data_IF_737884740421
#
_entry.id   IF_737884740421
#
_cell.length_a   1.000
_cell.length_b   1.000
_cell.length_c   1.000
_cell.angle_alpha   90.00
_cell.angle_beta   90.00
_cell.angle_gamma   90.00
#
_symmetry.space_group_name_H-M   'P 1'
#
loop_
_entity.id
_entity.type
_entity.pdbx_description
1 polymer ?
#
# COMPACT_ATOMS: atom_id res chain seq x y z
N UNK A 1 -3.83 12.54 -18.92
CA UNK A 1 -1.99 11.64 -19.53
C UNK A 1 -2.03 10.53 -18.61
N UNK A 2 -1.79 9.93 -19.24
CA UNK A 2 -1.37 8.09 -18.19
C UNK A 2 -0.26 8.98 -17.42
N UNK A 3 -0.16 8.99 -16.22
CA UNK A 3 0.74 8.85 -14.90
C UNK A 3 1.57 8.06 -14.51
N UNK A 4 1.81 6.78 -15.25
CA UNK A 4 2.47 5.61 -15.06
C UNK A 4 3.70 5.47 -16.09
N UNK A 5 4.75 4.84 -16.04
CA UNK A 5 5.81 4.76 -16.88
C UNK A 5 5.89 3.20 -16.84
N UNK A 6 5.65 2.69 -15.97
CA UNK A 6 5.33 1.10 -15.92
C UNK A 6 6.98 0.73 -14.87
N UNK A 7 6.99 -0.22 -14.81
CA UNK A 7 8.76 -0.88 -13.90
C UNK A 7 9.52 -0.69 -15.13
N UNK A 8 10.06 0.47 -15.30
CA UNK A 8 10.70 0.87 -16.31
C UNK A 8 12.25 -0.28 -16.69
N UNK A 9 12.87 -0.49 -15.68
CA UNK A 9 14.03 -1.16 -16.13
C UNK A 9 13.22 -2.52 -16.64
N UNK A 10 12.89 -3.55 -15.98
CA UNK A 10 12.44 -4.51 -16.41
C UNK A 10 11.50 -4.17 -18.21
N UNK A 11 11.16 -2.93 -18.17
CA UNK A 11 10.71 -2.80 -20.03
C UNK A 11 11.75 -2.68 -20.72
N UNK A 12 12.71 -1.78 -19.91
CA UNK A 12 14.06 -1.33 -21.27
C UNK A 12 14.87 -2.56 -20.95
N UNK A 13 15.00 -3.51 -19.90
CA UNK A 13 15.89 -4.49 -20.17
C UNK A 13 16.42 -5.06 -21.53
N UNK A 14 14.98 -5.90 -22.28
CA UNK A 14 15.73 -6.40 -23.73
C UNK A 14 16.56 -5.20 -24.56
N UNK A 15 15.97 -4.24 -24.41
CA UNK A 15 16.45 -3.36 -25.69
C UNK A 15 18.24 -2.63 -25.09
N UNK A 16 18.81 -3.35 -24.28
CA UNK A 16 19.98 -2.67 -23.50
C UNK A 16 21.59 -3.53 -23.89
N UNK A 17 20.66 -4.66 -23.90
CA UNK A 17 21.67 -6.05 -24.00
C UNK A 17 22.96 -5.86 -24.92
N UNK A 18 22.78 -5.08 -25.43
CA UNK A 18 23.77 -4.90 -26.90
C UNK A 18 25.15 -3.70 -26.79
N UNK A 19 24.25 -2.88 -25.48
CA UNK A 19 24.76 -1.78 -24.94
C UNK A 19 26.03 -1.95 -23.92
N UNK A 20 27.56 -1.11 -23.77
CA UNK A 20 27.55 -0.74 -22.69
C UNK A 20 27.42 0.32 -21.25
N UNK A 21 27.66 -0.36 -20.04
CA UNK A 21 27.21 0.44 -19.32
C UNK A 21 27.00 1.99 -19.22
N UNK A 22 28.54 2.48 -20.40
CA UNK A 22 28.04 4.00 -20.26
C UNK A 22 27.09 4.76 -20.84
N UNK A 23 27.08 3.42 -22.03
CA UNK A 23 26.24 3.99 -23.37
C UNK A 23 24.89 3.86 -22.55
N UNK A 24 24.35 2.85 -21.37
CA UNK A 24 23.13 2.70 -20.71
C UNK A 24 23.22 4.63 -20.03
N UNK A 25 23.81 4.36 -19.21
CA UNK A 25 24.10 5.89 -17.84
C UNK A 25 23.67 6.74 -19.09
N UNK A 26 24.56 6.92 -20.15
CA UNK A 26 24.41 8.37 -20.80
C UNK A 26 22.95 8.34 -21.57
N UNK A 27 22.41 7.40 -21.69
CA UNK A 27 21.16 7.31 -22.59
C UNK A 27 19.60 7.44 -21.49
N UNK A 28 20.01 6.59 -20.23
CA UNK A 28 19.02 6.90 -19.01
C UNK A 28 18.99 8.59 -18.57
N UNK A 29 20.29 8.65 -18.54
CA UNK A 29 20.53 10.31 -17.86
C UNK A 29 19.81 11.19 -18.92
N UNK A 30 19.63 11.33 -20.30
CA UNK A 30 19.36 11.91 -20.89
C UNK A 30 17.53 11.68 -21.11
N UNK A 31 17.06 10.64 -21.09
CA UNK A 31 15.91 10.14 -21.10
C UNK A 31 15.33 10.97 -19.50
N UNK A 32 15.94 10.38 -18.66
CA UNK A 32 15.47 11.08 -17.57
C UNK A 32 15.05 13.05 -17.71
N UNK A 33 16.28 13.26 -18.38
CA UNK A 33 15.98 15.06 -18.53
C UNK A 33 14.86 15.28 -19.19
N UNK A 34 14.09 14.17 -19.91
CA UNK A 34 13.33 14.72 -20.76
C UNK A 34 12.19 14.25 -20.34
N UNK A 35 12.31 13.37 -19.47
CA UNK A 35 10.94 12.91 -18.47
C UNK A 35 10.57 14.43 -17.78
N UNK A 36 11.41 14.78 -17.02
CA UNK A 36 11.07 16.14 -16.06
C UNK A 36 10.89 17.46 -17.07
N UNK A 37 10.97 17.18 -18.55
CA UNK A 37 11.11 18.43 -19.68
C UNK A 37 9.59 18.40 -20.05
N UNK A 38 9.15 17.20 -19.99
CA UNK A 38 7.86 16.94 -20.85
C UNK A 38 6.69 16.53 -20.39
N UNK A 39 6.77 15.95 -18.88
CA UNK A 39 5.95 15.52 -18.32
C UNK A 39 5.23 16.28 -16.85
N UNK A 40 4.44 16.31 -16.33
CA UNK A 40 3.72 17.33 -15.15
C UNK A 40 4.32 16.08 -14.42
N UNK A 41 5.05 17.32 -13.22
CA UNK A 41 5.61 17.12 -12.23
C UNK A 41 4.94 16.56 -10.86
N UNK A 42 3.53 16.78 -10.37
CA UNK A 42 2.86 16.41 -9.72
C UNK A 42 2.46 14.70 -9.79
N UNK A 43 2.98 13.96 -11.05
CA UNK A 43 2.22 12.64 -11.16
C UNK A 43 2.96 11.60 -11.66
N UNK A 44 3.31 11.90 -12.90
CA UNK A 44 4.34 11.27 -13.26
C UNK A 44 5.20 9.88 -12.76
N UNK A 45 5.41 8.99 -12.71
CA UNK A 45 5.66 7.73 -11.46
C UNK A 45 6.27 6.93 -12.42
N UNK A 46 7.59 6.38 -12.00
CA UNK A 46 8.10 5.40 -12.23
C UNK A 46 8.08 4.14 -11.51
N UNK A 47 8.19 2.74 -11.68
CA UNK A 47 8.58 1.43 -11.31
C UNK A 47 9.99 1.03 -11.33
N UNK A 48 10.90 0.82 -10.93
CA UNK A 48 11.96 0.05 -10.61
C UNK A 48 12.40 -1.23 -9.74
N UNK A 49 12.80 -2.18 -9.60
CA UNK A 49 13.24 -3.23 -9.00
C UNK A 49 12.27 -4.60 -9.19
N UNK A 50 12.19 -5.40 -8.17
CA UNK A 50 12.91 -5.88 -7.26
C UNK A 50 14.34 -6.09 -7.32
N UNK A 51 14.40 -6.85 -8.90
CA UNK A 51 16.10 -7.43 -9.45
C UNK A 51 16.86 -6.41 -9.96
N UNK A 52 18.23 -6.74 -9.28
CA UNK A 52 19.27 -5.80 -9.77
C UNK A 52 19.52 -6.15 -11.18
N UNK A 53 19.39 -4.85 -12.08
CA UNK A 53 19.80 -4.80 -13.29
C UNK A 53 20.38 -3.62 -14.18
N UNK A 54 21.09 -3.29 -14.82
CA UNK A 54 22.08 -2.34 -15.45
C UNK A 54 21.50 -0.97 -15.64
N UNK A 55 20.11 -1.44 -15.81
CA UNK A 55 19.18 -0.34 -15.64
C UNK A 55 18.84 0.38 -14.68
N UNK A 56 18.14 -0.79 -13.42
CA UNK A 56 18.20 -0.12 -12.24
C UNK A 56 19.01 0.63 -11.84
N UNK A 57 20.48 0.41 -11.98
CA UNK A 57 21.21 1.23 -10.88
C UNK A 57 21.78 2.46 -12.01
N UNK A 58 21.79 2.49 -13.55
CA UNK A 58 21.80 3.65 -13.94
C UNK A 58 20.61 4.31 -13.93
N UNK A 59 19.13 4.54 -13.63
CA UNK A 59 18.36 5.18 -13.22
C UNK A 59 18.12 5.78 -11.79
N UNK A 60 19.15 4.96 -11.10
CA UNK A 60 19.28 5.39 -9.73
C UNK A 60 20.76 6.06 -9.27
N UNK A 61 21.18 6.14 -10.35
CA UNK A 61 22.51 7.12 -10.38
C UNK A 61 22.53 8.64 -11.25
N UNK A 62 21.20 8.50 -12.13
CA UNK A 62 20.71 9.50 -12.80
C UNK A 62 19.71 10.34 -12.23
N UNK A 63 18.93 9.80 -11.15
CA UNK A 63 17.89 10.45 -10.39
C UNK A 63 18.37 11.34 -9.53
N UNK A 64 20.01 10.73 -8.53
CA UNK A 64 20.70 11.21 -7.79
C UNK A 64 21.16 12.50 -8.08
N UNK A 65 22.00 12.03 -9.59
CA UNK A 65 22.72 13.28 -10.20
C UNK A 65 21.70 14.54 -10.33
N UNK A 66 21.12 14.13 -10.76
CA UNK A 66 20.13 14.78 -11.64
C UNK A 66 19.20 15.75 -10.45
N UNK A 67 18.36 14.99 -9.37
CA UNK A 67 17.86 15.52 -8.36
C UNK A 67 16.72 16.35 -8.78
N UNK A 68 15.87 15.82 -10.31
CA UNK A 68 14.53 16.31 -10.57
C UNK A 68 13.26 16.19 -9.94
N UNK A 69 12.44 16.66 -9.92
CA UNK A 69 11.01 16.31 -9.33
C UNK A 69 10.65 15.23 -9.77
N UNK A 70 10.49 15.45 -11.34
CA UNK A 70 9.80 14.37 -12.35
C UNK A 70 10.85 13.27 -12.87
N UNK A 71 10.51 11.67 -12.93
CA UNK A 71 9.56 11.44 -12.46
C UNK A 71 9.35 11.31 -11.29
N UNK A 72 8.38 10.89 -10.15
CA UNK A 72 8.19 9.95 -9.00
C UNK A 72 8.81 9.01 -9.31
N UNK A 73 9.99 8.58 -8.18
CA UNK A 73 10.36 6.78 -8.49
C UNK A 73 10.14 6.17 -7.39
N UNK A 74 9.73 5.03 -7.44
CA UNK A 74 9.67 3.99 -6.46
C UNK A 74 10.73 2.24 -7.34
N UNK A 75 11.24 2.37 -5.68
CA UNK A 75 11.99 1.03 -6.08
C UNK A 75 10.82 -0.11 -5.10
N UNK A 76 10.71 -1.31 -5.95
CA UNK A 76 9.87 -2.22 -5.08
C UNK A 76 10.53 -3.23 -4.91
N UNK A 77 10.27 -3.22 -3.16
CA UNK A 77 12.03 -4.23 -2.47
C UNK A 77 11.41 -5.66 -2.20
N UNK A 78 12.06 -6.67 -2.58
CA UNK A 78 11.54 -7.93 -2.36
C UNK A 78 12.92 -8.56 -1.02
N UNK A 79 13.27 -9.34 -0.21
CA UNK A 79 14.09 -9.41 0.53
C UNK A 79 14.47 -10.65 0.14
N UNK A 80 13.70 -11.24 -0.65
CA UNK A 80 13.86 -12.81 -1.36
C UNK A 80 15.22 -12.27 -2.86
N UNK A 81 14.94 -11.53 -3.64
CA UNK A 81 15.22 -10.96 -5.09
C UNK A 81 16.20 -9.82 -4.92
N UNK A 82 16.25 -8.88 -3.99
CA UNK A 82 16.90 -7.62 -4.03
C UNK A 82 18.24 -7.91 -3.30
N UNK A 83 19.00 -7.76 -4.29
CA UNK A 83 20.57 -7.68 -3.34
C UNK A 83 20.94 -6.65 -2.38
N UNK A 84 21.82 -6.87 -0.77
CA UNK A 84 22.05 -5.91 0.10
C UNK A 84 22.81 -5.05 -0.25
N UNK A 85 23.58 -5.37 -1.35
CA UNK A 85 24.26 -3.97 -2.19
C UNK A 85 23.51 -2.70 -2.91
N UNK A 86 22.76 -3.51 -3.67
CA UNK A 86 21.79 -2.43 -4.36
C UNK A 86 20.27 -1.74 -3.37
N UNK A 87 20.41 -2.79 -2.71
CA UNK A 87 19.24 -1.57 -0.96
C UNK A 87 20.52 -0.75 -0.62
N UNK A 88 21.15 -0.95 -0.49
CA UNK A 88 22.30 0.18 0.09
C UNK A 88 22.65 1.41 -0.81
N UNK A 89 22.67 0.61 -2.04
CA UNK A 89 22.66 2.19 -3.47
C UNK A 89 21.56 2.55 -3.04
N UNK A 90 20.32 2.23 -3.19
CA UNK A 90 18.63 2.49 -2.62
C UNK A 90 18.77 3.68 -1.53
N UNK A 91 19.12 3.05 -0.66
CA UNK A 91 19.30 3.68 0.73
C UNK A 91 20.11 5.26 0.63
N UNK A 92 21.19 5.21 -0.04
CA UNK A 92 22.17 6.69 -0.53
C UNK A 92 21.51 7.36 -1.14
N UNK A 93 20.41 6.52 -2.51
CA UNK A 93 19.80 7.44 -3.19
C UNK A 93 18.85 8.29 -2.71
N UNK A 94 18.03 7.73 -1.91
CA UNK A 94 17.31 8.74 -0.54
C UNK A 94 17.66 9.86 -0.02
N UNK A 95 18.95 9.34 0.47
CA UNK A 95 19.90 10.35 1.57
C UNK A 95 19.68 11.10 0.65
N UNK A 96 20.44 11.03 -0.93
CA UNK A 96 21.05 12.09 -1.92
C UNK A 96 19.53 13.30 -2.27
N UNK A 97 18.91 12.51 -2.57
CA UNK A 97 17.77 13.30 -3.34
C UNK A 97 16.06 13.05 -3.16
N UNK A 98 16.12 12.51 -1.61
CA UNK A 98 14.74 12.14 -1.26
C UNK A 98 14.29 11.08 -2.35
N UNK A 99 14.84 9.93 -3.18
CA UNK A 99 14.02 9.08 -4.07
C UNK A 99 15.18 7.95 -4.10
N UNK A 100 14.78 6.68 -4.40
CA UNK A 100 13.42 6.56 -4.52
C UNK A 100 12.32 6.33 -3.33
N UNK A 101 11.03 6.12 -3.41
CA UNK A 101 10.19 5.78 -2.47
C UNK A 101 10.63 3.88 -2.33
N UNK A 102 9.92 3.55 -1.33
CA UNK A 102 10.42 1.74 -1.34
C UNK A 102 8.96 1.33 -0.70
N UNK A 103 8.39 0.27 -1.84
CA UNK A 103 7.51 -0.15 -1.46
C UNK A 103 7.60 -1.99 -1.72
N UNK A 104 6.88 -2.30 -0.22
CA UNK A 104 7.13 -3.91 -0.02
C UNK A 104 6.74 -4.84 -1.34
N UNK A 105 7.34 -5.30 -1.78
CA UNK A 105 6.95 -6.76 -3.13
C UNK A 105 6.20 -7.27 -2.19
N UNK A 106 5.91 -8.01 -1.64
CA UNK A 106 6.08 -9.08 -1.01
C UNK A 106 4.67 -8.97 -0.53
N UNK A 107 4.32 -7.82 -0.28
CA UNK A 107 2.68 -7.23 0.69
C UNK A 107 1.58 -7.38 -0.58
N UNK A 108 2.19 -6.39 -1.69
CA UNK A 108 1.86 -6.31 -2.82
C UNK A 108 1.14 -7.14 -3.58
N UNK A 109 1.96 -8.28 -3.65
CA UNK A 109 1.66 -9.75 -4.27
C UNK A 109 0.95 -10.37 -3.29
N UNK A 110 0.46 -10.63 -2.55
CA UNK A 110 -0.49 -11.16 -1.21
C UNK A 110 -1.85 -10.16 -1.77
N UNK A 111 -1.81 -9.11 -2.34
CA UNK A 111 -2.72 -8.35 -2.65
C UNK A 111 -3.26 -8.63 -4.39
N UNK A 112 -2.13 -8.20 -5.41
CA UNK A 112 -2.87 -8.14 -7.17
C UNK A 112 -2.01 -9.29 -7.10
N UNK A 113 -2.18 -9.63 -8.78
CA UNK A 113 -1.45 -10.79 -9.00
C UNK A 113 0.02 -10.57 -9.21
N UNK A 114 0.81 -11.80 -8.87
CA UNK A 114 2.67 -11.08 -8.50
C UNK A 114 3.15 -9.98 -10.20
N UNK A 115 3.65 -9.34 -10.20
CA UNK A 115 4.15 -8.76 -11.15
C UNK A 115 3.17 -7.85 -11.74
N UNK A 116 1.94 -7.57 -11.54
CA UNK A 116 0.84 -7.14 -12.33
C UNK A 116 -0.10 -6.13 -11.61
N UNK A 117 0.98 -4.89 -10.75
CA UNK A 117 0.48 -3.59 -9.95
C UNK A 117 1.64 -2.70 -10.06
N UNK A 118 1.38 -1.69 -10.27
CA UNK A 118 2.40 -0.66 -10.25
C UNK A 118 1.61 0.44 -8.88
N UNK A 119 3.22 0.93 -8.31
CA UNK A 119 2.83 2.36 -7.53
C UNK A 119 3.00 3.40 -8.52
N UNK A 120 1.61 4.60 -8.60
CA UNK A 120 1.67 5.12 -9.03
C UNK A 120 1.32 6.39 -8.43
N UNK A 121 1.17 7.91 -9.30
CA UNK A 121 0.91 8.84 -8.40
C UNK A 121 1.71 8.96 -6.26
N UNK A 122 0.50 9.38 -5.70
CA UNK A 122 1.45 9.26 -4.35
C UNK A 122 0.93 8.13 -3.68
N UNK A 123 1.69 6.84 -4.41
CA UNK A 123 1.92 5.70 -3.82
C UNK A 123 1.23 4.78 -4.05
N UNK A 124 -0.32 5.44 -4.80
CA UNK A 124 -1.31 4.57 -4.95
C UNK A 124 -0.72 3.06 -5.38
N UNK A 125 -0.83 1.67 -4.62
CA UNK A 125 -0.55 0.40 -5.53
C UNK A 125 -2.24 -0.15 -6.51
N UNK A 126 -1.87 0.34 -7.83
CA UNK A 126 -3.10 -0.30 -8.74
C UNK A 126 -2.63 -1.00 -9.55
N UNK A 127 -3.62 -2.10 -9.89
CA UNK A 127 -3.86 -2.91 -11.04
C UNK A 127 -2.84 -2.42 -12.15
N UNK A 128 -1.78 -3.13 -12.93
CA UNK A 128 -1.16 -3.10 -14.50
C UNK A 128 -2.31 -2.75 -15.37
N UNK A 129 -2.20 -1.67 -16.04
CA UNK A 129 -3.80 -1.17 -16.81
C UNK A 129 -4.56 -0.88 -16.26
N UNK A 130 -4.53 -0.61 -15.41
CA UNK A 130 -5.99 -0.17 -14.58
C UNK A 130 -5.46 1.30 -13.91
N UNK A 131 -6.56 2.02 -13.29
CA UNK A 131 -6.31 2.80 -12.55
C UNK A 131 -7.69 3.32 -11.19
N UNK A 132 -7.31 4.57 -11.08
CA UNK A 132 -8.64 4.87 -9.95
C UNK A 132 -9.54 5.63 -10.83
N UNK A 133 -10.89 4.86 -10.37
CA UNK A 133 -12.08 5.07 -11.51
C UNK A 133 -12.29 7.13 -10.76
N UNK A 134 -12.08 6.94 -9.68
CA UNK A 134 -12.44 7.91 -8.50
C UNK A 134 -11.85 8.20 -7.54
N UNK A 135 -11.32 9.02 -6.69
CA UNK A 135 -11.12 9.82 -5.11
C UNK A 135 -11.63 10.25 -4.90
N UNK A 136 -12.30 9.99 -3.72
CA UNK A 136 -13.06 10.57 -2.65
C UNK A 136 -12.74 10.68 -0.90
N UNK A 137 -12.28 11.88 -0.65
CA UNK A 137 -11.77 11.56 0.65
C UNK A 137 -12.20 12.17 1.82
N UNK A 138 -12.54 11.03 3.18
CA UNK A 138 -12.95 11.66 4.61
C UNK A 138 -12.30 12.70 4.59
N UNK A 139 -12.73 13.60 5.86
CA UNK A 139 -12.16 15.10 6.57
C UNK A 139 -12.18 13.96 7.93
N UNK A 140 -11.36 13.25 8.05
CA UNK A 140 -11.69 12.33 9.33
C UNK A 140 -11.51 13.31 10.88
N UNK A 141 -10.59 14.34 10.38
CA UNK A 141 -10.78 15.54 11.83
C UNK A 141 -11.93 16.45 12.10
N UNK A 142 -12.92 16.55 10.57
CA UNK A 142 -14.04 17.20 10.69
C UNK A 142 -15.16 16.44 11.41
N UNK A 143 -14.97 15.07 11.03
CA UNK A 143 -16.17 14.40 11.34
C UNK A 143 -15.77 14.49 12.82
N UNK A 144 -14.38 14.11 13.71
CA UNK A 144 -14.46 14.25 14.84
C UNK A 144 -14.47 15.18 15.55
N UNK A 145 -14.74 16.80 15.19
CA UNK A 145 -14.76 17.67 15.68
C UNK A 145 -16.23 18.20 16.19
N UNK A 146 -17.44 17.30 15.03
CA UNK A 146 -18.70 17.76 15.01
C UNK A 146 -19.26 16.33 15.63
N UNK A 147 -18.29 15.25 16.26
CA UNK A 147 -18.87 14.05 17.12
C UNK A 147 -18.91 14.66 18.50
N UNK A 148 -19.79 14.38 19.13
CA UNK A 148 -20.55 14.80 20.53
C UNK A 148 -19.00 13.72 22.07
N UNK A 149 -18.83 12.61 20.90
CA UNK A 149 -17.92 11.33 22.03
C UNK A 149 -17.56 10.51 21.02
N UNK A 150 -16.59 9.63 21.69
CA UNK A 150 -16.00 8.76 21.02
C UNK A 150 -16.82 7.50 19.96
N UNK A 151 -18.17 7.39 21.26
CA UNK A 151 -19.27 6.78 20.84
C UNK A 151 -20.18 7.09 19.58
N UNK A 152 -20.30 8.40 20.03
CA UNK A 152 -20.95 9.30 18.72
C UNK A 152 -20.03 9.11 17.04
N UNK A 153 -18.90 9.51 17.62
CA UNK A 153 -18.03 9.33 16.16
C UNK A 153 -18.40 7.92 15.73
N UNK A 154 -18.28 6.82 16.26
CA UNK A 154 -17.96 5.27 15.92
C UNK A 154 -19.28 4.86 15.06
N UNK A 155 -20.42 5.33 16.00
CA UNK A 155 -22.18 5.03 16.17
C UNK A 155 -22.95 5.57 15.02
N UNK A 156 -22.28 7.25 15.29
CA UNK A 156 -23.12 7.99 14.35
C UNK A 156 -22.45 8.35 12.84
N UNK A 157 -21.49 9.14 13.51
CA UNK A 157 -21.00 10.45 12.60
C UNK A 157 -20.25 9.60 11.20
N UNK A 158 -19.21 8.39 11.47
CA UNK A 158 -18.52 8.30 10.86
C UNK A 158 -19.09 7.26 9.58
N UNK A 159 -19.43 6.43 9.98
CA UNK A 159 -21.21 5.85 9.09
C UNK A 159 -21.55 6.57 8.49
N UNK A 160 -22.35 7.77 8.86
CA UNK A 160 -23.11 8.14 7.92
C UNK A 160 -22.23 9.21 6.85
N UNK A 161 -20.98 9.51 7.26
CA UNK A 161 -19.89 10.58 6.27
C UNK A 161 -19.16 9.16 5.35
N UNK A 162 -19.15 7.85 5.85
CA UNK A 162 -18.88 6.56 5.05
C UNK A 162 -19.94 6.38 3.59
N UNK A 163 -21.52 6.62 3.88
CA UNK A 163 -22.61 6.66 3.25
C UNK A 163 -22.20 7.67 2.30
N UNK A 164 -22.42 8.70 2.54
CA UNK A 164 -22.26 9.69 1.75
C UNK A 164 -21.05 10.16 1.03
N UNK A 165 -20.08 9.63 1.09
CA UNK A 165 -18.93 9.32 0.26
C UNK A 165 -19.15 8.53 -0.56
N UNK A 166 -19.43 7.37 -0.09
CA UNK A 166 -20.22 6.04 -1.28
C UNK A 166 -21.10 6.41 -2.54
N UNK A 167 -22.31 7.25 -2.19
CA UNK A 167 -22.71 7.89 -2.92
C UNK A 167 -22.40 8.80 -3.59
N UNK A 168 -21.23 9.57 -3.92
CA UNK A 168 -20.35 10.36 -4.73
C UNK A 168 -19.77 9.34 -5.30
N UNK A 169 -19.43 8.35 -4.71
CA UNK A 169 -18.14 7.45 -5.50
C UNK A 169 -19.00 6.72 -6.79
N UNK A 170 -20.27 6.26 -5.80
CA UNK A 170 -20.82 5.74 -7.44
C UNK A 170 -21.92 6.42 -8.24
N UNK A 171 -21.83 7.36 -8.13
CA UNK A 171 -22.44 8.91 -8.74
C UNK A 171 -21.28 9.34 -9.94
N UNK A 172 -20.27 9.33 -9.41
CA UNK A 172 -18.95 9.59 -10.58
C UNK A 172 -18.52 7.98 -11.07
N UNK A 173 -18.36 6.90 -10.65
CA UNK A 173 -18.64 5.95 -11.27
C UNK A 173 -19.58 5.41 -12.63
N UNK A 174 -20.89 5.80 -12.03
CA UNK A 174 -21.97 5.62 -12.79
C UNK A 174 -21.93 6.41 -14.42
N UNK A 175 -21.06 7.94 -14.28
CA UNK A 175 -20.96 8.70 -15.29
C UNK A 175 -19.62 8.37 -15.84
N UNK A 176 -18.72 7.82 -15.32
CA UNK A 176 -17.64 7.64 -15.98
C UNK A 176 -17.59 6.35 -16.80
N UNK A 177 -18.43 5.05 -16.20
CA UNK A 177 -18.75 4.22 -17.20
C UNK A 177 -20.05 4.17 -17.77
N UNK A 178 -21.20 4.86 -17.84
CA UNK A 178 -22.76 4.85 -18.35
C UNK A 178 -22.38 5.89 -19.32
N UNK A 179 -21.75 7.18 -18.99
CA UNK A 179 -22.30 7.92 -19.49
C UNK A 179 -20.90 8.83 -20.47
N UNK A 180 -19.60 8.74 -19.82
CA UNK A 180 -18.50 9.64 -20.48
C UNK A 180 -18.12 8.76 -21.73
N UNK A 181 -18.42 8.03 -22.04
CA UNK A 181 -18.38 7.35 -23.75
C UNK A 181 -16.39 7.16 -23.40
N UNK A 182 -15.92 7.47 -22.20
CA UNK A 182 -14.56 7.32 -21.95
C UNK A 182 -13.80 5.59 -22.75
N UNK A 183 -14.08 4.62 -22.13
CA UNK A 183 -13.57 3.01 -22.04
C UNK A 183 -14.19 2.54 -24.04
N UNK A 184 -15.24 3.20 -24.02
CA UNK A 184 -15.88 2.62 -25.45
C UNK A 184 -14.75 3.27 -26.76
N UNK A 185 -14.31 5.02 -26.40
CA UNK A 185 -13.83 5.35 -27.51
C UNK A 185 -12.62 5.76 -27.51
N UNK A 186 -11.53 5.59 -26.27
CA UNK A 186 -10.54 5.88 -25.60
C UNK A 186 -9.73 5.48 -26.86
N UNK A 187 -8.28 5.91 -27.42
CA UNK A 187 -7.16 4.85 -27.59
C UNK A 187 -6.40 4.12 -26.85
N UNK A 188 -6.72 4.49 -25.61
CA UNK A 188 -5.70 3.85 -24.62
C UNK A 188 -6.42 2.35 -24.16
N UNK A 189 -8.05 2.09 -24.39
CA UNK A 189 -8.14 0.70 -24.17
C UNK A 189 -8.39 0.53 -25.70
N UNK A 190 -8.33 0.68 -26.99
CA UNK A 190 -8.18 0.36 -28.19
C UNK A 190 -6.57 -0.47 -28.44
N UNK A 191 -6.05 -0.01 -27.57
CA UNK A 191 -4.28 -0.52 -28.07
C UNK A 191 -4.13 -0.83 -26.62
N UNK A 192 -4.92 -1.41 -26.21
CA UNK A 192 -4.76 -2.09 -24.69
C UNK A 192 -3.95 -1.83 -23.79
N UNK A 193 -3.37 -0.59 -23.66
CA UNK A 193 -3.01 0.22 -22.31
C UNK A 193 -3.93 0.09 -21.23
N UNK A 194 -5.01 0.16 -21.58
CA UNK A 194 -6.21 0.14 -19.90
C UNK A 194 -7.02 -0.44 -20.38
N UNK A 195 -7.14 -1.23 -19.09
CA UNK A 195 -8.64 -1.79 -19.55
C UNK A 195 -9.17 -1.77 -18.03
N UNK A 196 -11.03 -1.63 -19.07
CA UNK A 196 -11.87 -0.76 -17.61
C UNK A 196 -12.13 -1.74 -16.79
N UNK A 197 -12.20 -3.20 -16.50
CA UNK A 197 -12.30 -4.30 -16.20
C UNK A 197 -10.88 -4.17 -14.85
N UNK A 198 -9.98 -3.16 -15.09
CA UNK A 198 -8.33 -3.21 -13.96
C UNK A 198 -9.16 -1.53 -13.18
N UNK A 199 -10.35 -0.95 -13.60
CA UNK A 199 -10.26 0.10 -12.88
C UNK A 199 -10.65 0.07 -11.48
N UNK A 200 -10.45 0.91 -10.45
CA UNK A 200 -11.20 0.61 -9.17
C UNK A 200 -11.55 1.75 -8.39
N UNK A 201 -12.91 2.19 -8.00
CA UNK A 201 -13.44 3.50 -7.39
C UNK A 201 -11.67 3.43 -5.82
N UNK A 202 -11.84 4.78 -5.84
CA UNK A 202 -10.92 4.54 -4.61
C UNK A 202 -11.54 5.70 -3.19
N UNK A 203 -12.08 5.18 -2.29
CA UNK A 203 -12.41 5.44 -0.60
C UNK A 203 -10.92 6.11 -0.10
N UNK A 204 -11.17 7.32 0.09
CA UNK A 204 -10.10 7.87 0.61
C UNK A 204 -9.93 8.22 2.12
N UNK A 205 -9.32 9.12 2.65
CA UNK A 205 -9.33 9.68 4.15
C UNK A 205 -8.39 10.42 4.43
N UNK A 206 -8.27 11.54 5.36
CA UNK A 206 -6.51 11.78 5.97
C UNK A 206 -7.54 12.46 6.80
N UNK A 207 -6.23 13.36 7.74
CA UNK A 207 -6.78 13.42 8.97
C UNK A 207 -6.85 12.83 10.32
N UNK A 208 -6.19 11.79 10.25
CA UNK A 208 -5.87 10.93 11.12
C UNK A 208 -5.71 10.94 12.51
N UNK A 209 -4.04 11.73 12.28
CA UNK A 209 -4.00 11.87 14.13
C UNK A 209 -4.46 13.15 14.91
N UNK A 210 -4.93 14.02 13.74
CA UNK A 210 -6.09 14.83 14.47
C UNK A 210 -7.03 14.42 14.68
N UNK A 211 -8.26 13.54 13.98
CA UNK A 211 -9.20 13.39 14.61
C UNK A 211 -9.00 12.20 15.65
N UNK A 212 -7.89 11.34 16.06
CA UNK A 212 -7.87 10.82 17.56
C UNK A 212 -7.12 11.70 18.39
N UNK A 213 -6.25 12.34 18.29
CA UNK A 213 -5.84 13.46 19.05
C UNK A 213 -7.74 14.41 19.58
N UNK A 214 -8.31 14.84 18.87
CA UNK A 214 -9.54 15.37 18.77
C UNK A 214 -10.80 14.43 20.04
N UNK A 215 -10.48 12.92 19.58
CA UNK A 215 -11.40 12.40 20.03
C UNK A 215 -10.76 12.05 21.75
N UNK A 216 -9.33 11.69 21.73
CA UNK A 216 -9.09 11.40 23.09
C UNK A 216 -9.30 12.72 24.11
N UNK A 217 -9.04 14.03 23.76
CA UNK A 217 -9.60 15.11 24.19
C UNK A 217 -11.24 14.93 24.85
N UNK A 218 -12.09 14.87 23.80
CA UNK A 218 -13.63 14.37 23.98
C UNK A 218 -13.49 13.11 25.05
N UNK A 219 -13.06 12.50 25.10
CA UNK A 219 -12.96 11.19 26.45
C UNK A 219 -12.19 11.28 27.34
N UNK A 220 -11.50 12.92 27.20
CA UNK A 220 -10.81 12.75 28.84
C UNK A 220 -9.31 11.76 29.05
N UNK A 221 -8.71 11.36 27.43
CA UNK A 221 -7.72 10.54 27.75
C UNK A 221 -6.69 11.55 27.55
N UNK A 222 -5.76 11.41 28.43
CA UNK A 222 -4.24 11.75 28.29
C UNK A 222 -3.41 11.05 27.57
N UNK A 223 -3.85 11.53 25.99
CA UNK A 223 -2.79 10.96 25.01
C UNK A 223 -2.67 11.59 23.47
N UNK A 224 -2.11 10.97 23.01
CA UNK A 224 -1.47 11.39 21.60
C UNK A 224 -0.91 10.48 20.73
N UNK A 225 -1.74 10.97 19.23
CA UNK A 225 -1.50 9.52 18.29
C UNK A 225 0.10 9.37 17.99
N UNK A 226 0.81 8.57 17.44
CA UNK A 226 1.80 7.67 17.36
C UNK A 226 3.10 7.54 18.51
N UNK A 227 2.15 8.28 19.83
CA UNK A 227 2.97 8.72 21.08
C UNK A 227 2.23 7.57 21.85
N UNK A 228 1.07 7.08 22.33
CA UNK A 228 0.55 6.57 23.31
C UNK A 228 -0.72 5.53 22.65
N UNK A 229 0.08 4.16 23.28
CA UNK A 229 -1.20 2.74 23.28
C UNK A 229 -2.40 3.22 23.06
N UNK A 230 -2.97 4.18 24.06
CA UNK A 230 -4.28 3.62 24.29
C UNK A 230 -5.00 5.15 22.84
N UNK A 231 -3.77 6.00 22.55
CA UNK A 231 -4.19 6.78 21.39
C UNK A 231 -4.35 6.06 19.87
N UNK A 232 -3.21 5.24 19.88
CA UNK A 232 -3.13 4.67 18.64
C UNK A 232 -3.86 3.28 18.40
N UNK A 233 -4.42 2.74 19.70
CA UNK A 233 -5.48 1.67 19.37
C UNK A 233 -6.60 2.49 19.02
N UNK A 234 -6.92 3.52 18.76
CA UNK A 234 -8.27 4.26 18.83
C UNK A 234 -8.05 4.77 16.95
N UNK A 235 -6.67 4.54 16.67
CA UNK A 235 -6.88 4.86 15.54
C UNK A 235 -6.69 3.55 14.59
N UNK A 236 -5.82 2.15 15.12
CA UNK A 236 -6.83 1.01 14.34
C UNK A 236 -7.94 1.07 14.59
N UNK A 237 -8.60 1.30 15.72
CA UNK A 237 -9.98 1.40 15.24
C UNK A 237 -10.68 1.75 14.52
N UNK A 238 -10.38 3.32 14.31
CA UNK A 238 -10.88 4.09 12.71
C UNK A 238 -10.90 3.58 11.58
N UNK A 239 -9.18 2.89 11.59
CA UNK A 239 -8.97 2.10 10.70
C UNK A 239 -9.47 0.96 10.31
N UNK A 240 -10.14 0.18 11.20
CA UNK A 240 -10.93 -1.66 10.92
C UNK A 240 -12.35 -1.07 10.45
N UNK A 241 -13.06 0.06 11.38
CA UNK A 241 -14.33 0.33 11.02
C UNK A 241 -14.32 1.04 9.31
N UNK A 242 -13.28 1.56 9.20
CA UNK A 242 -13.52 1.64 7.36
C UNK A 242 -13.03 1.19 6.43
N UNK A 243 -12.31 0.11 7.13
CA UNK A 243 -11.96 -1.36 6.13
C UNK A 243 -13.16 -2.66 6.10
N UNK A 244 -13.65 -2.69 7.08
CA UNK A 244 -15.10 -3.23 7.02
C UNK A 244 -16.52 -2.65 6.21
N UNK A 245 -16.02 -0.92 6.45
CA UNK A 245 -17.35 -0.48 5.76
C UNK A 245 -17.03 -0.53 4.10
N UNK A 246 -16.08 -0.81 3.66
CA UNK A 246 -15.30 -0.55 1.98
C UNK A 246 -15.52 -2.55 2.04
N UNK A 247 -15.16 -3.41 2.93
CA UNK A 247 -15.27 -4.50 2.10
C UNK A 247 -17.07 -4.93 2.36
N UNK A 248 -17.89 -4.73 3.18
CA UNK A 248 -18.83 -4.88 3.35
C UNK A 248 -19.83 -4.21 2.15
N UNK A 249 -19.37 -3.10 1.46
CA UNK A 249 -19.85 -2.46 0.15
C UNK A 249 -19.38 -2.44 -1.38
N UNK A 250 -18.13 -3.83 -1.03
CA UNK A 250 -17.58 -4.11 -2.49
C UNK A 250 -18.29 -4.56 -3.53
N UNK A 251 -19.70 -5.50 -2.81
CA UNK A 251 -20.52 -6.20 -3.47
C UNK A 251 -21.27 -5.34 -4.24
N UNK A 252 -22.04 -4.12 -3.30
CA UNK A 252 -22.72 -2.82 -4.13
C UNK A 252 -21.97 -2.28 -5.16
N UNK A 253 -20.74 -2.11 -5.58
CA UNK A 253 -20.28 -1.36 -7.02
C UNK A 253 -20.25 -2.10 -7.54
N UNK A 254 -21.73 -2.79 -8.03
CA UNK A 254 -22.29 -4.11 -9.74
C UNK A 254 -22.63 -2.95 -9.87
N UNK A 255 -21.67 -2.28 -11.15
CA UNK A 255 -22.67 -1.14 -12.03
C UNK A 255 -23.70 -2.01 -13.16
N UNK A 256 -25.47 -1.95 -12.24
CA UNK A 256 -25.95 -3.08 -12.89
C UNK A 256 -26.37 -2.79 -14.52
N UNK A 257 -25.91 -2.25 -14.94
CA UNK A 257 -25.41 -2.51 -16.63
C UNK A 257 -24.23 -2.88 -17.17
N UNK A 258 -23.60 -3.25 -17.00
CA UNK A 258 -22.21 -4.42 -17.19
C UNK A 258 -22.60 -5.43 -17.45
N UNK A 259 -23.66 -5.95 -18.32
CA UNK A 259 -23.62 -7.69 -18.44
C UNK A 259 -22.46 -8.45 -19.24
N UNK A 260 -21.98 -9.29 -17.83
CA UNK A 260 -21.38 -10.19 -17.99
C UNK A 260 -19.65 -9.92 -17.85
N UNK A 261 -19.26 -9.11 -16.83
CA UNK A 261 -17.79 -9.10 -16.75
C UNK A 261 -17.66 -9.29 -14.87
N UNK A 262 -17.22 -10.08 -14.46
CA UNK A 262 -17.12 -10.13 -12.73
C UNK A 262 -16.06 -9.17 -12.66
N UNK A 263 -16.40 -8.14 -12.55
CA UNK A 263 -15.41 -7.30 -11.42
C UNK A 263 -15.40 -8.07 -9.93
N UNK A 264 -14.21 -8.96 -10.31
CA UNK A 264 -13.79 -9.41 -8.41
C UNK A 264 -13.13 -8.50 -8.15
N UNK A 265 -13.87 -7.54 -7.29
CA UNK A 265 -13.33 -6.54 -6.25
C UNK A 265 -13.53 -7.94 -4.84
N UNK A 266 -12.54 -8.72 -5.28
CA UNK A 266 -11.60 -9.74 -4.61
C UNK A 266 -11.44 -9.09 -3.55
N UNK A 267 -12.07 -8.93 -1.75
CA UNK A 267 -11.26 -9.31 -0.94
C UNK A 267 -10.28 -8.24 -0.36
N UNK A 268 -9.65 -6.85 -0.53
CA UNK A 268 -8.63 -6.43 -0.45
C UNK A 268 -8.92 -4.43 -0.39
N UNK A 269 -9.71 -4.02 -0.12
CA UNK A 269 -9.73 -2.54 0.01
C UNK A 269 -9.02 -2.62 1.77
N UNK A 270 -7.88 -2.64 1.94
CA UNK A 270 -7.33 -2.47 3.11
C UNK A 270 -6.39 -1.28 2.75
N UNK A 271 -7.07 -0.28 3.25
CA UNK A 271 -6.48 0.81 3.87
C UNK A 271 -5.45 0.66 4.97
N UNK A 272 -4.50 0.32 5.01
CA UNK A 272 -3.44 0.37 5.93
C UNK A 272 -2.30 1.42 6.31
N UNK A 273 -2.31 1.93 7.23
CA UNK A 273 -1.21 3.01 7.33
C UNK A 273 -0.47 2.11 8.23
N UNK A 274 0.75 1.80 8.05
CA UNK A 274 1.98 0.99 9.01
C UNK A 274 2.37 2.26 9.69
N UNK A 275 2.14 1.91 11.42
CA UNK A 275 3.07 2.00 12.62
C UNK A 275 3.08 0.42 12.89
N UNK A 276 4.69 0.11 12.75
CA UNK A 276 5.14 -1.08 13.13
C UNK A 276 4.71 -1.66 14.79
N UNK A 277 4.55 -2.72 14.66
CA UNK A 277 4.62 -3.58 15.52
C UNK A 277 4.40 -5.41 15.29
N UNK A 278 5.47 -5.93 15.13
CA UNK A 278 5.62 -7.36 15.62
C UNK A 278 4.31 -7.79 15.76
N UNK A 279 3.54 -8.91 15.14
CA UNK A 279 2.40 -9.88 16.16
C UNK A 279 2.99 -11.35 16.35
N UNK A 280 3.06 -11.47 17.65
CA UNK A 280 3.42 -13.02 18.38
C UNK A 280 2.72 -13.69 17.52
N UNK A 281 3.47 -14.81 17.31
CA UNK A 281 2.54 -15.95 17.17
C UNK A 281 2.16 -16.58 18.26
N UNK A 282 0.20 -16.79 18.22
CA UNK A 282 -0.25 -17.29 19.37
C UNK A 282 -0.70 -18.61 18.60
N UNK A 283 -0.02 -19.99 18.70
CA UNK A 283 -0.28 -20.64 18.30
C UNK A 283 -1.67 -20.80 19.43
N UNK A 284 -2.90 -21.51 18.67
CA UNK A 284 -4.25 -22.31 19.64
C UNK A 284 -3.96 -23.51 20.20
N UNK A 285 -3.71 -23.97 20.94
CA UNK A 285 -3.70 -25.43 21.62
C UNK A 285 -4.83 -25.56 21.54
N UNK A 286 -5.19 -26.62 20.71
CA UNK A 286 -6.60 -27.61 20.79
C UNK A 286 -6.78 -28.48 21.38
N UNK A 287 -7.41 -28.65 22.63
CA UNK A 287 -7.70 -29.62 23.81
C UNK A 287 -8.88 -30.39 22.79
N UNK A 288 -8.14 -31.69 22.87
CA UNK A 288 -9.09 -32.95 22.14
C UNK A 288 -8.69 -34.08 22.91
N UNK A 289 -9.23 -34.67 23.59
CA UNK A 289 -9.50 -36.14 24.82
C UNK A 289 -8.64 -37.31 23.94
N UNK A 290 -7.26 -38.13 24.91
CA UNK A 290 -7.62 -39.26 25.49
C UNK A 290 -8.10 -40.40 24.28
N UNK A 291 -6.84 -41.10 23.93
CA UNK A 291 -7.33 -42.62 24.43
C UNK A 291 -5.56 -43.26 24.51
N UNK A 292 -6.06 -44.51 25.07
CA UNK A 292 -4.64 -45.09 26.07
C UNK A 292 -3.39 -45.79 25.15
N UNK A 293 -2.42 -45.91 25.53
CA UNK A 293 -0.98 -46.90 25.07
C UNK A 293 -0.09 -46.78 26.16
N UNK A 294 0.29 -48.09 26.48
CA UNK A 294 1.63 -48.92 27.50
C UNK A 294 2.80 -48.38 26.98
N UNK A 295 3.37 -48.48 28.32
CA UNK A 295 4.73 -48.96 28.15
C UNK A 295 5.82 -47.70 29.25
N UNK A 296 6.11 -47.78 30.26
CA UNK A 296 7.12 -48.37 31.17
C UNK A 296 8.80 -47.54 31.05
N UNK A 297 8.82 -46.95 31.89
CA UNK A 297 10.11 -47.19 32.53
C UNK A 297 10.91 -46.05 33.76
N UNK A 298 10.99 -45.93 34.81
CA UNK A 298 11.97 -45.82 35.41
C UNK A 298 12.44 -46.69 36.42
N UNK A 299 13.70 -46.36 37.29
CA UNK A 299 14.26 -45.61 38.17
C UNK A 299 15.65 -45.17 37.72
N UNK A 300 16.23 -44.02 38.47
CA UNK A 300 16.74 -43.57 38.90
C UNK A 300 16.87 -42.05 39.73
N UNK A 301 16.73 -42.11 41.48
CA UNK A 301 17.37 -41.80 42.26
C UNK A 301 18.49 -41.27 42.25
N UNK A 302 18.89 -39.99 43.23
CA UNK A 302 20.14 -39.33 43.92
C UNK A 302 19.38 -38.10 44.51
N UNK A 303 19.59 -38.25 45.76
CA UNK A 303 19.60 -37.25 46.68
C UNK A 303 20.43 -36.87 47.32
N UNK A 304 20.49 -35.86 47.09
CA UNK A 304 21.33 -34.54 48.40
C UNK A 304 21.85 -33.57 48.33
N UNK A 305 21.34 -32.33 49.07
CA UNK A 305 21.12 -31.75 50.25
C UNK A 305 22.26 -30.87 50.05
N UNK A 306 22.05 -29.10 50.11
CA UNK A 306 21.89 -28.31 51.41
C UNK A 306 23.30 -27.93 51.23
N UNK A 307 23.40 -26.01 50.67
CA UNK A 307 23.31 -25.12 51.85
C UNK A 307 23.53 -23.64 50.77
N UNK A 308 22.91 -23.29 51.87
CA UNK A 308 23.68 -21.27 51.42
C UNK A 308 24.85 -21.13 51.07
N UNK A 309 24.62 -19.39 50.40
CA UNK A 309 24.82 -18.31 50.83
C UNK A 309 24.44 -17.29 50.21
N UNK A 310 24.78 -15.98 50.73
CA UNK A 310 24.60 -14.56 50.03
C UNK A 310 25.06 -13.85 48.83
N UNK A 311 25.02 -12.60 48.37
CA UNK A 311 25.88 -11.42 48.39
C UNK A 311 26.88 -11.87 46.82
N UNK A 312 25.94 -10.19 46.18
CA UNK A 312 26.58 -9.97 45.25
C UNK A 312 25.45 -9.06 44.21
#
# INVERSE_FOLDING_TARGET
>A
MPVYLGHLDALLQPYVRILTQEAIDSRIKRFWRYLDRTLPDAFTHVNIGPADTPITRAILRADAELKQAAPNLTFIYDPDVTPDDLLLEVAKNICECSKPHISHGPVNDKIFTKGRYGIVSCYNSLPLAGGGSTLVRLNLRAIAEHSASPDDFFTRMLPHYCQQQMAIIDARCAFLYQQSGFFENSFLVKEGLIDADRFVPMFGMYGMAEAVNTLCEKAGIDGRYGKSEQANALGYRISEQLAAFVENHAGEIRLETARDAPCTVGNKFRCRYHSGRASAVRRRAGSHHSSAGRGAASPALLRRDQRHSNAG
#
